data_IF_915978847867
#
_entry.id   IF_915978847867
#
_cell.length_a   1.000
_cell.length_b   1.000
_cell.length_c   1.000
_cell.angle_alpha   90.00
_cell.angle_beta   90.00
_cell.angle_gamma   90.00
#
_symmetry.space_group_name_H-M   'P 1'
#
loop_
_entity.id
_entity.type
_entity.pdbx_description
1 polymer ?
#
# COMPACT_ATOMS: atom_id res chain seq x y z
N UNK A 1 -78.97 26.38 -4.64
CA UNK A 1 -77.63 26.15 -3.72
C UNK A 1 -76.58 25.56 -3.98
N UNK A 2 -75.72 26.07 -4.21
CA UNK A 2 -74.01 25.25 -5.00
C UNK A 2 -73.45 25.63 -3.75
N UNK A 3 -72.76 24.71 -3.15
CA UNK A 3 -71.89 25.13 -2.40
C UNK A 3 -69.96 25.06 -2.74
N UNK A 4 -69.46 26.19 -2.70
CA UNK A 4 -68.28 26.29 -3.13
C UNK A 4 -67.16 26.07 -2.38
N UNK A 5 -66.42 24.44 -2.36
CA UNK A 5 -65.05 24.33 -1.36
C UNK A 5 -64.09 25.19 -2.00
N UNK A 6 -63.54 26.35 -1.14
CA UNK A 6 -62.49 26.97 -1.09
C UNK A 6 -61.14 26.40 -0.63
N UNK A 7 -60.71 26.00 -1.22
CA UNK A 7 -58.99 24.91 -1.04
C UNK A 7 -58.02 25.83 -1.21
N UNK A 8 -57.53 25.72 0.29
CA UNK A 8 -56.75 26.68 0.64
C UNK A 8 -55.14 25.74 0.45
N UNK A 9 -54.14 26.41 -0.95
CA UNK A 9 -52.96 25.79 -0.70
C UNK A 9 -52.35 26.66 -0.07
N UNK A 10 -51.49 25.98 0.65
CA UNK A 10 -50.11 26.71 1.75
C UNK A 10 -49.09 25.97 1.18
N UNK A 11 -48.44 26.86 0.56
CA UNK A 11 -47.28 26.59 -0.23
C UNK A 11 -45.90 26.78 1.48
N UNK A 12 -45.54 25.71 1.19
CA UNK A 12 -44.25 25.19 2.19
C UNK A 12 -43.22 25.46 1.28
N UNK A 13 -42.60 26.88 1.99
CA UNK A 13 -41.13 27.50 1.18
C UNK A 13 -40.16 26.87 1.98
N UNK A 14 -39.64 25.39 1.55
CA UNK A 14 -38.20 25.11 2.34
C UNK A 14 -37.05 26.09 2.14
N UNK A 15 -36.96 26.65 3.38
CA UNK A 15 -35.02 27.30 2.82
C UNK A 15 -34.12 26.31 2.74
N UNK A 16 -33.36 25.43 2.13
CA UNK A 16 -32.45 25.41 2.17
C UNK A 16 -31.49 26.08 2.72
N UNK A 17 -30.97 25.70 4.31
CA UNK A 17 -29.57 26.65 4.52
C UNK A 17 -27.91 25.61 3.86
N UNK A 18 -28.00 26.18 2.74
CA UNK A 18 -26.27 25.64 2.40
C UNK A 18 -25.35 25.94 3.44
N UNK A 19 -25.17 24.98 4.33
CA UNK A 19 -23.68 25.44 4.96
C UNK A 19 -22.57 25.48 4.53
N UNK A 20 -22.22 26.78 3.88
CA UNK A 20 -20.85 27.00 3.35
C UNK A 20 -19.65 26.13 4.50
N UNK A 21 -19.22 25.17 4.10
CA UNK A 21 -18.00 24.76 4.90
C UNK A 21 -16.77 25.60 4.72
N UNK A 22 -16.37 26.73 5.72
CA UNK A 22 -15.11 27.52 5.58
C UNK A 22 -14.20 26.39 5.19
N UNK A 23 -13.78 26.56 3.99
CA UNK A 23 -12.13 25.53 3.70
C UNK A 23 -11.09 26.59 4.82
N UNK A 24 -10.82 25.81 6.08
CA UNK A 24 -9.89 25.74 6.80
C UNK A 24 -8.76 25.71 5.97
N UNK A 25 -7.63 26.69 5.74
CA UNK A 25 -6.48 27.02 4.89
C UNK A 25 -5.45 26.88 6.71
N UNK A 26 -5.55 25.68 6.75
CA UNK A 26 -4.15 25.16 7.52
C UNK A 26 -3.18 25.66 6.75
N UNK A 27 -1.80 26.06 6.95
CA UNK A 27 -1.14 25.94 6.09
C UNK A 27 -0.16 24.63 5.96
N UNK A 28 -0.28 24.31 4.66
CA UNK A 28 0.34 22.93 4.29
C UNK A 28 2.15 23.45 4.30
N UNK A 29 2.49 22.60 5.59
CA UNK A 29 4.02 22.32 5.79
C UNK A 29 4.19 21.90 4.17
N UNK A 30 5.36 22.29 3.49
CA UNK A 30 6.20 21.82 1.85
C UNK A 30 6.35 20.65 2.01
N UNK A 31 5.84 20.16 1.89
CA UNK A 31 6.51 18.16 1.73
C UNK A 31 8.02 18.63 1.15
N UNK A 32 8.95 17.63 2.07
CA UNK A 32 10.09 17.64 1.47
C UNK A 32 9.92 16.02 0.74
N UNK A 33 9.79 16.32 -0.60
CA UNK A 33 9.71 14.96 -1.49
C UNK A 33 10.99 14.89 -1.76
N UNK A 34 11.22 13.46 -1.19
CA UNK A 34 12.29 12.75 -1.14
C UNK A 34 12.22 11.97 -2.34
N UNK A 35 12.98 12.41 -3.54
CA UNK A 35 13.27 12.28 -4.61
C UNK A 35 14.34 11.08 -5.32
N UNK A 36 13.64 9.82 -5.96
CA UNK A 36 14.06 8.73 -6.49
C UNK A 36 14.48 8.86 -8.23
N UNK A 37 15.01 9.86 -7.91
CA UNK A 37 15.18 11.09 -10.08
C UNK A 37 16.03 10.18 -9.83
N UNK A 38 17.18 9.67 -9.46
CA UNK A 38 18.37 8.62 -10.15
C UNK A 38 17.87 7.16 -10.41
N UNK A 39 16.67 7.19 -9.85
CA UNK A 39 16.07 5.27 -9.86
C UNK A 39 16.04 5.21 -11.48
N UNK A 40 16.18 3.92 -11.61
CA UNK A 40 15.49 3.42 -12.62
C UNK A 40 14.88 2.53 -12.62
N UNK A 41 13.39 2.41 -13.22
CA UNK A 41 12.29 1.74 -12.66
C UNK A 41 12.26 0.70 -13.99
N UNK A 42 11.80 -0.76 -13.52
CA UNK A 42 11.48 -1.92 -14.28
C UNK A 42 10.01 -2.32 -14.28
N UNK A 43 9.75 -3.10 -14.99
CA UNK A 43 8.60 -3.73 -14.87
C UNK A 43 8.91 -5.18 -14.87
N UNK A 44 8.68 -6.37 -13.51
CA UNK A 44 9.06 -7.62 -13.80
C UNK A 44 8.49 -8.28 -15.02
N UNK A 45 7.77 -7.87 -15.76
CA UNK A 45 6.96 -8.40 -16.72
C UNK A 45 5.45 -7.62 -17.66
N UNK A 46 4.73 -8.22 -18.36
CA UNK A 46 3.69 -7.70 -18.70
C UNK A 46 2.28 -7.57 -17.67
N UNK A 47 1.91 -6.41 -18.05
CA UNK A 47 0.99 -6.33 -17.27
C UNK A 47 -0.66 -5.67 -18.34
N UNK A 48 -1.74 -6.24 -17.33
CA UNK A 48 -3.10 -6.20 -18.36
C UNK A 48 -3.59 -4.30 -18.24
N UNK A 49 -4.92 -4.01 -18.74
CA UNK A 49 -5.17 -2.83 -18.80
C UNK A 49 -5.53 -2.11 -17.30
N UNK A 50 -5.65 -2.93 -16.54
CA UNK A 50 -5.73 -2.55 -14.84
C UNK A 50 -5.09 -2.48 -14.40
N UNK A 51 -3.66 -2.82 -14.97
CA UNK A 51 -2.50 -2.94 -14.49
C UNK A 51 -1.83 -4.31 -13.56
N UNK A 52 -3.21 -5.33 -13.40
CA UNK A 52 -2.99 -6.77 -13.04
C UNK A 52 -1.87 -7.50 -13.79
N UNK A 53 -0.84 -8.11 -12.91
CA UNK A 53 0.28 -8.80 -13.66
C UNK A 53 -0.41 -9.99 -14.91
N UNK A 54 0.22 -10.70 -15.49
CA UNK A 54 0.14 -11.48 -16.59
C UNK A 54 1.17 -12.28 -16.47
N UNK A 55 2.24 -12.39 -17.40
CA UNK A 55 3.20 -13.08 -17.88
C UNK A 55 4.16 -14.21 -16.16
N UNK A 56 4.10 -13.26 -15.61
CA UNK A 56 4.33 -13.56 -14.11
C UNK A 56 3.91 -13.67 -13.36
N UNK A 57 2.64 -13.92 -13.19
CA UNK A 57 1.61 -14.82 -12.46
C UNK A 57 2.05 -16.27 -12.22
N UNK A 58 1.80 -16.61 -11.10
CA UNK A 58 2.26 -18.48 -10.76
C UNK A 58 0.48 -18.89 -10.26
N UNK A 59 0.69 -19.77 -10.03
CA UNK A 59 -0.66 -20.53 -9.45
C UNK A 59 -1.41 -19.80 -7.87
N UNK A 60 -2.15 -19.01 -7.96
CA UNK A 60 -2.36 -18.38 -6.84
C UNK A 60 -2.62 -19.11 -5.56
N UNK A 61 -2.27 -18.72 -4.65
CA UNK A 61 -2.47 -19.32 -2.89
C UNK A 61 -4.01 -19.38 -2.63
N UNK A 62 -4.32 -20.33 -2.25
CA UNK A 62 -5.97 -20.41 -1.37
C UNK A 62 -5.17 -19.88 0.04
N UNK A 63 -5.96 -18.44 0.13
CA UNK A 63 -5.85 -17.89 1.60
C UNK A 63 -7.05 -18.32 2.57
N UNK A 64 -6.52 -18.80 4.00
CA UNK A 64 -7.74 -19.53 4.91
C UNK A 64 -8.35 -18.44 5.56
N UNK A 65 -10.04 -18.92 6.09
CA UNK A 65 -10.60 -17.55 6.87
C UNK A 65 -9.60 -17.61 8.48
N UNK A 66 -8.85 -18.21 8.85
CA UNK A 66 -7.78 -18.48 9.99
C UNK A 66 -6.99 -17.60 9.62
N UNK A 67 -6.20 -17.01 8.23
CA UNK A 67 -5.44 -16.62 7.76
C UNK A 67 -5.88 -14.57 8.10
N UNK A 68 -7.14 -14.31 7.38
CA UNK A 68 -7.91 -13.09 7.54
C UNK A 68 -8.47 -12.83 8.72
N UNK A 69 -8.75 -13.88 9.38
CA UNK A 69 -9.13 -13.16 11.56
C UNK A 69 -8.06 -12.94 11.77
N UNK A 70 -6.30 -13.88 11.54
CA UNK A 70 -5.65 -12.78 11.74
C UNK A 70 -5.00 -12.08 11.80
N UNK A 71 -4.76 -11.51 10.42
CA UNK A 71 -4.35 -10.34 9.91
C UNK A 71 -5.50 -9.21 10.77
N UNK A 72 -7.07 -9.27 10.67
CA UNK A 72 -7.42 -8.29 11.38
C UNK A 72 -7.22 -8.12 13.39
N UNK A 73 -7.32 -9.27 13.37
CA UNK A 73 -6.49 -9.03 14.90
C UNK A 73 -5.53 -8.15 14.98
N UNK A 74 -4.54 -8.20 14.11
CA UNK A 74 -3.10 -6.92 14.47
C UNK A 74 -3.08 -5.93 13.90
N UNK A 75 -3.59 -5.68 12.59
CA UNK A 75 -3.81 -5.03 11.48
C UNK A 75 -5.34 -4.79 11.44
N UNK A 76 -6.10 -4.75 12.78
CA UNK A 76 -7.46 -4.10 12.30
C UNK A 76 -8.15 -2.60 11.67
N UNK A 77 -8.73 -2.85 10.70
CA UNK A 77 -8.95 -1.03 10.00
C UNK A 77 -9.27 -0.24 10.67
N UNK A 78 -8.88 0.79 10.93
CA UNK A 78 -9.46 1.75 11.40
C UNK A 78 -8.87 2.40 12.77
N UNK A 79 -7.85 0.68 12.88
CA UNK A 79 -7.20 1.32 14.88
C UNK A 79 -5.46 1.71 14.64
N UNK A 80 -5.34 2.24 15.36
CA UNK A 80 -3.73 2.91 15.29
C UNK A 80 -3.22 1.46 15.75
N UNK A 81 -2.15 0.78 15.01
CA UNK A 81 -1.58 0.21 15.45
C UNK A 81 -0.22 0.46 15.93
N UNK A 82 0.44 1.92 15.78
CA UNK A 82 1.23 2.17 16.73
C UNK A 82 0.88 1.88 18.50
N UNK A 83 -0.44 2.03 18.58
CA UNK A 83 -0.59 2.22 20.08
C UNK A 83 -1.34 0.53 20.91
N UNK A 84 -1.86 -0.46 19.42
CA UNK A 84 -2.12 -1.34 20.37
C UNK A 84 -1.14 -2.59 20.21
N UNK A 85 -0.38 -2.21 19.27
CA UNK A 85 0.81 -3.20 19.00
C UNK A 85 2.19 -2.62 18.64
N UNK A 86 2.74 -1.56 19.52
CA UNK A 86 4.01 -0.85 19.67
C UNK A 86 5.02 -1.68 18.90
N UNK A 87 5.25 -3.05 19.55
CA UNK A 87 6.14 -3.95 18.48
C UNK A 87 6.16 -4.05 17.01
N UNK A 88 5.42 -4.12 16.45
CA UNK A 88 5.61 -3.81 15.11
C UNK A 88 6.41 -3.08 14.43
N UNK A 89 6.67 -2.12 15.51
CA UNK A 89 7.10 -1.03 14.55
C UNK A 89 8.87 -0.81 15.08
N UNK A 90 8.94 -1.74 15.52
CA UNK A 90 10.67 -2.27 16.09
C UNK A 90 11.26 -3.10 15.23
N UNK A 91 10.36 -3.57 14.42
CA UNK A 91 11.19 -4.73 13.61
C UNK A 91 11.28 -3.62 11.71
N UNK A 92 12.68 -4.56 11.20
CA UNK A 92 12.80 -4.13 10.05
C UNK A 92 11.61 -4.85 9.22
N UNK A 93 11.61 -4.83 8.44
CA UNK A 93 10.66 -4.54 7.10
C UNK A 93 11.27 -5.11 5.76
N UNK A 94 12.06 -5.28 6.08
CA UNK A 94 13.00 -5.93 4.54
C UNK A 94 13.70 -7.55 4.74
N UNK A 95 13.02 -7.73 3.86
CA UNK A 95 13.66 -9.46 3.49
C UNK A 95 14.89 -10.17 3.52
N UNK A 96 15.41 -10.53 4.44
CA UNK A 96 17.20 -10.48 3.95
C UNK A 96 17.06 -12.49 3.85
N UNK A 97 17.78 -12.68 2.57
CA UNK A 97 18.17 -14.21 2.39
C UNK A 97 19.44 -14.82 2.92
N UNK A 98 18.83 -15.88 4.02
CA UNK A 98 20.18 -16.61 4.48
C UNK A 98 20.66 -18.11 3.25
N UNK A 99 19.62 -17.93 2.15
CA UNK A 99 20.32 -18.98 1.19
C UNK A 99 19.55 -18.43 -0.10
N UNK A 100 20.34 -19.16 -1.07
CA UNK A 100 19.93 -19.14 -2.46
C UNK A 100 18.62 -19.74 -2.28
N UNK A 101 17.53 -18.60 -3.26
CA UNK A 101 16.24 -18.67 -2.79
C UNK A 101 15.04 -18.21 -4.26
N UNK A 102 14.19 -18.86 -4.47
CA UNK A 102 13.04 -18.28 -5.12
C UNK A 102 12.12 -17.41 -4.50
N UNK A 103 12.01 -16.10 -4.90
CA UNK A 103 10.88 -15.45 -3.60
C UNK A 103 9.69 -15.38 -4.61
N UNK A 104 8.41 -15.04 -4.03
CA UNK A 104 7.23 -15.12 -4.16
C UNK A 104 6.23 -13.90 -3.58
N UNK A 105 5.93 -12.99 -4.02
CA UNK A 105 4.70 -12.21 -3.36
C UNK A 105 3.30 -12.59 -3.36
N UNK A 106 2.57 -12.71 -2.51
CA UNK A 106 0.84 -13.15 -2.65
C UNK A 106 0.22 -11.22 -2.47
N UNK A 107 -0.85 -11.14 -3.34
CA UNK A 107 -1.71 -10.21 -2.58
C UNK A 107 -2.69 -10.74 -1.74
N UNK A 108 -2.84 -9.73 -0.20
CA UNK A 108 -3.68 -10.38 0.18
C UNK A 108 -4.96 -9.40 0.36
N UNK A 109 -4.73 -8.37 0.78
CA UNK A 109 -6.38 -7.16 1.25
C UNK A 109 -5.25 -6.14 0.76
N UNK A 110 -7.22 -4.99 0.36
CA UNK A 110 -6.67 -3.55 0.20
C UNK A 110 -7.67 -3.06 1.46
N UNK A 111 -7.22 -2.00 1.98
CA UNK A 111 -7.73 -1.42 3.13
C UNK A 111 -8.30 0.21 2.27
N UNK A 112 -7.23 0.62 1.57
CA UNK A 112 -7.31 2.11 1.14
C UNK A 112 -8.35 2.08 -0.58
N UNK A 113 -8.70 3.51 -0.55
CA UNK A 113 -9.36 3.59 -2.15
C UNK A 113 -8.46 4.54 -3.08
N UNK A 114 -6.93 4.08 -2.57
CA UNK A 114 -5.78 5.04 -3.47
C UNK A 114 -5.40 4.19 -4.61
N UNK A 115 -5.08 4.02 -5.68
CA UNK A 115 -4.28 3.60 -6.93
C UNK A 115 -2.85 3.30 -6.56
N UNK A 116 -2.79 2.28 -5.69
CA UNK A 116 -1.36 2.30 -5.49
C UNK A 116 -0.52 1.68 -6.32
N UNK A 117 0.64 2.10 -6.38
CA UNK A 117 1.79 0.56 -7.14
C UNK A 117 2.58 0.13 -6.36
N UNK A 118 3.00 -1.02 -6.27
CA UNK A 118 3.83 -1.75 -5.33
C UNK A 118 4.94 -2.26 -6.13
N UNK A 119 6.49 -1.94 -5.59
CA UNK A 119 7.40 -2.55 -6.11
C UNK A 119 8.06 -2.66 -5.33
N UNK A 120 9.40 -3.20 -5.79
CA UNK A 120 10.96 -3.59 -4.90
C UNK A 120 12.37 -3.16 -5.27
N UNK A 121 13.18 -3.34 -4.30
CA UNK A 121 14.43 -3.14 -4.96
C UNK A 121 15.34 -4.12 -3.92
N UNK A 122 16.92 -4.45 -4.15
CA UNK A 122 17.75 -5.11 -3.98
C UNK A 122 18.70 -4.96 -3.55
N UNK A 123 19.10 -5.25 -2.54
CA UNK A 123 20.82 -4.72 -1.92
C UNK A 123 21.85 -6.05 -1.30
N UNK A 124 22.88 -5.34 -0.98
CA UNK A 124 23.64 -6.99 -0.28
C UNK A 124 23.23 -6.20 1.03
N UNK A 125 22.84 -7.46 2.43
CA UNK A 125 22.54 -7.39 3.16
C UNK A 125 23.21 -6.62 4.64
N UNK A 126 24.63 -6.38 4.13
CA UNK A 126 25.87 -6.04 4.39
C UNK A 126 25.16 -4.15 4.33
N UNK A 127 25.10 -3.75 3.24
CA UNK A 127 24.79 -2.57 2.78
C UNK A 127 23.71 -1.84 2.41
N UNK A 128 23.04 -1.69 3.28
CA UNK A 128 21.45 -1.32 3.25
C UNK A 128 21.36 0.22 2.43
N UNK A 129 20.58 0.55 1.88
CA UNK A 129 20.77 2.56 1.24
C UNK A 129 20.72 2.91 2.27
N UNK A 130 21.03 3.69 2.40
CA UNK A 130 20.76 5.26 3.11
C UNK A 130 20.41 5.85 2.91
N UNK A 131 20.13 6.48 1.62
CA UNK A 131 19.44 7.67 0.94
C UNK A 131 18.88 7.04 -0.31
N UNK A 132 17.97 7.69 -0.70
CA UNK A 132 16.83 7.11 -2.09
C UNK A 132 18.33 6.91 -2.97
N UNK A 133 18.89 8.05 -3.55
CA UNK A 133 20.16 7.81 -4.80
C UNK A 133 20.81 7.00 -4.98
N UNK A 134 20.48 6.14 -3.25
CA UNK A 134 21.14 4.39 -3.13
C UNK A 134 20.78 3.50 -3.90
N UNK A 135 19.24 3.73 -4.35
CA UNK A 135 18.19 3.01 -5.10
C UNK A 135 18.60 3.11 -6.06
N UNK A 136 19.68 2.33 -6.99
CA UNK A 136 20.02 2.49 -8.56
C UNK A 136 18.43 1.90 -9.42
N UNK A 137 17.88 0.71 -9.04
CA UNK A 137 16.08 0.14 -9.62
C UNK A 137 15.41 -0.37 -8.41
N UNK A 138 14.25 0.35 -9.01
CA UNK A 138 12.91 -0.15 -8.63
C UNK A 138 11.91 -1.38 -9.89
N UNK A 139 12.01 -2.80 -9.30
CA UNK A 139 11.14 -3.29 -9.95
C UNK A 139 9.24 -3.13 -9.38
N UNK A 140 8.73 -2.92 -10.44
CA UNK A 140 7.15 -3.19 -10.24
C UNK A 140 6.53 -3.98 -9.74
N UNK A 141 6.68 -4.68 -9.02
CA UNK A 141 5.48 -6.01 -8.59
C UNK A 141 4.14 -6.06 -8.99
N UNK A 142 3.01 -5.22 -8.78
CA UNK A 142 1.99 -4.92 -9.22
C UNK A 142 1.96 -2.98 -9.19
N UNK A 143 1.82 -2.91 -10.87
CA UNK A 143 1.86 -1.88 -11.26
C UNK A 143 0.35 -0.94 -10.71
N UNK A 144 -0.52 -1.60 -10.26
CA UNK A 144 -2.15 -1.48 -9.82
C UNK A 144 -2.33 -2.22 -8.49
N UNK A 145 -1.74 -1.88 -7.18
CA UNK A 145 -2.34 -2.91 -6.39
C UNK A 145 -3.56 -2.79 -5.54
N UNK A 146 -4.35 -3.10 -6.38
CA UNK A 146 -6.01 -2.28 -6.18
C UNK A 146 -6.79 -3.83 -6.43
N UNK A 147 -7.88 -3.73 -5.76
CA UNK A 147 -8.50 -5.23 -5.20
C UNK A 147 -9.21 -4.82 -6.74
N UNK A 148 -10.30 -6.07 -6.93
CA UNK A 148 -10.90 -6.82 -8.19
C UNK A 148 -12.55 -5.54 -7.67
N UNK A 149 -12.78 -5.02 -8.22
CA UNK A 149 -13.85 -4.21 -8.14
C UNK A 149 -14.04 -3.16 -7.11
N UNK A 150 -12.61 -2.88 -6.45
CA UNK A 150 -12.94 -1.66 -5.57
C UNK A 150 -11.51 -0.70 -6.50
N UNK A 151 -11.98 0.61 -6.14
CA UNK A 151 -11.40 1.28 -7.09
C UNK A 151 -10.54 1.37 -8.43
N UNK A 152 -11.54 0.16 -9.08
CA UNK A 152 -10.98 -0.20 -10.90
C UNK A 152 -9.72 -1.23 -10.45
N UNK A 153 -9.47 -1.81 -9.50
CA UNK A 153 -8.44 -2.55 -9.66
C UNK A 153 -8.74 -3.99 -10.43
N UNK A 154 -7.26 -4.80 -9.93
CA UNK A 154 -8.01 -6.53 -10.73
C UNK A 154 -7.37 -7.44 -9.82
N UNK A 155 -6.86 -7.23 -8.80
CA UNK A 155 -6.47 -8.33 -7.77
C UNK A 155 -7.10 -8.72 -7.09
N UNK A 156 -6.94 -10.14 -6.94
CA UNK A 156 -7.73 -10.80 -5.79
C UNK A 156 -7.12 -11.53 -4.93
N UNK A 157 -7.44 -11.41 -3.80
CA UNK A 157 -6.80 -12.40 -2.86
C UNK A 157 -6.25 -13.60 -3.06
N UNK A 158 -4.94 -13.40 -2.86
CA UNK A 158 -4.41 -14.91 -3.58
C UNK A 158 -3.56 -15.13 -4.71
N UNK A 159 -4.07 -13.78 -5.51
CA UNK A 159 -2.50 -13.38 -6.80
C UNK A 159 -1.70 -13.34 -6.53
N UNK A 160 -0.94 -14.39 -6.73
CA UNK A 160 0.76 -14.53 -6.92
C UNK A 160 1.59 -14.85 -7.51
N UNK A 161 2.50 -13.74 -7.35
CA UNK A 161 4.16 -13.84 -8.52
C UNK A 161 5.18 -14.30 -8.26
N UNK A 162 5.46 -14.36 -9.11
CA UNK A 162 7.18 -14.55 -8.45
C UNK A 162 7.88 -13.71 -8.95
N UNK A 163 9.04 -12.79 -7.74
CA UNK A 163 9.71 -11.52 -8.06
C UNK A 163 10.95 -11.61 -8.49
N UNK A 164 11.62 -13.26 -8.58
CA UNK A 164 12.77 -13.56 -8.67
C UNK A 164 13.33 -14.87 -7.89
N UNK A 165 14.66 -14.73 -8.39
CA UNK A 165 15.50 -15.78 -8.14
C UNK A 165 16.28 -14.89 -7.20
N UNK A 166 17.02 -15.26 -6.05
CA UNK A 166 18.38 -13.95 -5.12
C UNK A 166 19.23 -14.85 -4.72
N UNK A 167 20.39 -14.83 -4.51
CA UNK A 167 21.37 -15.90 -3.96
C UNK A 167 21.46 -15.31 -2.87
N UNK A 168 22.25 -16.20 -1.58
CA UNK A 168 22.41 -15.76 -0.37
C UNK A 168 22.94 -14.39 0.14
N UNK A 169 22.73 -13.59 0.78
CA UNK A 169 23.23 -12.09 1.70
C UNK A 169 22.77 -11.13 0.28
N UNK A 170 21.27 -11.50 -0.02
CA UNK A 170 20.70 -10.21 -0.88
C UNK A 170 19.26 -10.40 0.23
N UNK A 171 19.38 -8.41 0.40
CA UNK A 171 18.26 -8.45 1.14
C UNK A 171 16.97 -7.11 -0.59
N UNK A 172 15.55 -7.75 0.09
CA UNK A 172 14.71 -7.43 -0.44
C UNK A 172 13.81 -6.12 0.13
N UNK A 173 14.41 -5.06 -0.38
CA UNK A 173 13.07 -3.81 0.52
C UNK A 173 11.97 -3.72 -0.32
N UNK A 174 10.96 -3.60 0.19
CA UNK A 174 9.44 -2.81 -0.65
C UNK A 174 9.05 -1.89 -0.27
N UNK A 175 8.13 -1.33 -1.64
CA UNK A 175 7.61 -0.23 -2.45
C UNK A 175 6.76 0.38 -2.33
N UNK A 176 6.14 1.06 -1.53
CA UNK A 176 4.54 1.58 -2.17
C UNK A 176 4.53 2.77 -2.43
N UNK A 177 4.38 2.83 -3.87
CA UNK A 177 3.83 4.68 -4.54
C UNK A 177 3.15 4.95 -4.42
N UNK A 178 2.56 5.88 -3.71
CA UNK A 178 1.04 6.42 -3.54
C UNK A 178 0.58 6.88 -4.88
N UNK A 179 -0.73 6.28 -4.97
CA UNK A 179 -1.38 7.01 -6.52
C UNK A 179 -0.55 6.24 -7.69
N UNK A 180 -0.07 5.54 -7.22
CA UNK A 180 1.26 5.28 -8.48
C UNK A 180 0.40 4.81 -9.82
N UNK A 181 -0.64 4.09 -10.29
CA UNK A 181 -1.42 3.72 -10.88
C UNK A 181 -2.56 5.02 -11.71
N UNK A 182 -1.67 5.11 -12.70
CA UNK A 182 -2.75 6.14 -13.61
C UNK A 182 -3.90 5.75 -14.34
N UNK A 183 -5.30 5.66 -13.98
CA UNK A 183 -6.28 4.82 -14.53
C UNK A 183 -6.89 5.17 -15.95
N UNK A 184 -6.44 6.48 -15.99
CA UNK A 184 -6.45 7.33 -17.49
C UNK A 184 -5.20 6.82 -18.88
N UNK A 185 -4.21 7.11 -18.37
CA UNK A 185 -3.13 6.60 -19.29
C UNK A 185 -3.02 4.62 -19.06
N UNK A 186 -3.34 4.43 -18.07
CA UNK A 186 -3.37 2.43 -18.17
C UNK A 186 -1.75 2.28 -17.77
N UNK A 187 -1.23 3.51 -16.85
CA UNK A 187 0.66 3.27 -16.55
C UNK A 187 0.73 3.57 -15.31
N UNK A 188 2.10 3.17 -14.79
CA UNK A 188 2.90 3.37 -13.96
C UNK A 188 3.02 4.93 -13.69
N UNK A 189 2.69 6.09 -12.52
CA UNK A 189 3.20 7.34 -12.45
C UNK A 189 4.17 7.01 -10.60
N UNK A 190 5.43 7.82 -11.65
CA UNK A 190 6.46 7.90 -9.93
C UNK A 190 6.09 8.88 -9.34
N UNK A 191 5.60 9.78 -9.77
CA UNK A 191 5.77 11.09 -9.39
C UNK A 191 5.15 11.33 -7.46
N UNK A 192 4.19 10.54 -7.46
CA UNK A 192 3.79 10.07 -5.59
C UNK A 192 5.08 10.24 -4.84
N UNK A 193 4.52 9.96 -3.47
CA UNK A 193 5.39 9.58 -2.24
C UNK A 193 6.03 7.97 -2.57
N UNK A 194 7.06 7.29 -2.08
CA UNK A 194 7.54 6.37 -2.04
C UNK A 194 8.14 6.23 -0.42
N UNK A 195 6.75 5.02 -0.16
CA UNK A 195 6.76 4.36 1.46
C UNK A 195 7.63 3.09 1.01
N UNK A 196 8.93 3.14 1.61
CA UNK A 196 9.78 2.29 1.34
C UNK A 196 9.84 1.65 3.10
N UNK A 197 9.76 -0.01 2.70
CA UNK A 197 10.33 -0.69 4.09
C UNK A 197 11.54 -0.72 4.63
N UNK A 198 12.23 0.26 4.16
CA UNK A 198 13.38 0.71 4.99
C UNK A 198 12.93 2.76 5.54
N UNK A 199 12.61 2.67 6.62
CA UNK A 199 12.35 3.62 6.92
C UNK A 199 12.89 5.27 6.64
N UNK A 200 14.18 4.99 6.62
CA UNK A 200 15.45 6.26 7.10
C UNK A 200 14.79 6.90 5.36
N UNK A 201 14.65 5.66 3.99
CA UNK A 201 13.99 6.37 2.74
C UNK A 201 13.10 7.40 2.48
N UNK A 202 12.04 7.43 4.05
CA UNK A 202 10.67 7.58 3.97
C UNK A 202 10.89 9.48 3.59
N UNK A 203 9.76 9.88 3.45
CA UNK A 203 9.59 11.18 3.34
C UNK A 203 9.34 12.28 4.89
N UNK A 204 8.72 11.59 5.83
CA UNK A 204 8.45 11.76 6.67
C UNK A 204 10.05 12.81 7.96
N UNK A 205 9.53 13.89 7.80
CA UNK A 205 10.86 15.14 8.46
C UNK A 205 10.78 14.24 10.13
N UNK A 206 10.25 13.86 10.62
CA UNK A 206 9.85 13.14 12.66
C UNK A 206 10.19 11.33 12.34
N UNK A 207 11.39 11.16 12.72
CA UNK A 207 11.84 9.97 12.48
C UNK A 207 10.76 9.33 13.13
N UNK A 208 9.91 9.45 14.30
CA UNK A 208 9.01 8.19 14.67
C UNK A 208 7.96 7.83 13.78
N UNK A 209 7.52 8.76 12.25
CA UNK A 209 6.55 8.72 11.62
C UNK A 209 7.39 8.00 10.12
N UNK A 210 8.65 8.26 10.02
CA UNK A 210 8.54 7.13 8.93
C UNK A 210 8.53 5.88 8.92
N UNK A 211 8.19 4.96 9.52
CA UNK A 211 8.07 3.80 9.30
C UNK A 211 6.52 3.74 8.39
N UNK A 212 6.21 3.46 7.27
CA UNK A 212 5.00 3.16 6.40
C UNK A 212 4.81 1.36 6.35
N UNK A 213 5.85 0.74 6.91
CA UNK A 213 5.39 -0.78 6.73
C UNK A 213 5.59 -1.42 8.15
N UNK A 214 4.76 -2.31 8.59
CA UNK A 214 4.86 -3.41 9.10
C UNK A 214 5.23 -4.72 8.82
N UNK A 215 6.21 -5.32 9.65
CA UNK A 215 6.22 -7.34 9.54
C UNK A 215 5.77 -7.60 10.35
N UNK A 216 4.93 -8.37 10.26
CA UNK A 216 4.09 -9.66 11.08
C UNK A 216 4.45 -11.02 10.64
N UNK A 217 4.86 -12.05 11.39
CA UNK A 217 5.31 -13.25 11.14
C UNK A 217 4.03 -13.81 11.34
N UNK A 218 3.96 -14.97 10.72
CA UNK A 218 2.35 -15.93 10.59
C UNK A 218 2.97 -17.34 10.89
N UNK A 219 3.38 -17.81 11.78
CA UNK A 219 4.29 -18.75 11.86
C UNK A 219 3.64 -20.41 11.30
N UNK A 220 2.70 -20.34 12.11
CA UNK A 220 1.85 -21.29 11.52
C UNK A 220 1.15 -22.30 10.03
N UNK A 221 1.54 -21.10 9.25
CA UNK A 221 1.54 -21.42 7.82
C UNK A 221 3.13 -20.63 7.12
N UNK A 222 3.86 -20.42 7.74
CA UNK A 222 5.41 -19.99 7.28
C UNK A 222 4.94 -18.59 6.67
N UNK A 223 4.47 -17.45 6.73
CA UNK A 223 4.45 -16.61 5.65
C UNK A 223 4.83 -15.35 6.52
N UNK A 224 5.23 -14.34 6.29
CA UNK A 224 5.43 -13.02 5.86
C UNK A 224 4.41 -12.09 5.76
N UNK A 225 3.68 -11.57 6.41
CA UNK A 225 3.18 -10.27 6.20
C UNK A 225 3.70 -9.05 6.03
N UNK A 226 3.72 -8.14 5.31
CA UNK A 226 3.78 -6.80 5.04
C UNK A 226 2.60 -6.25 4.93
N UNK A 227 2.29 -5.01 5.64
CA UNK A 227 1.07 -4.16 5.63
C UNK A 227 1.92 -2.85 5.40
N UNK A 228 0.91 -2.02 4.81
CA UNK A 228 1.47 -0.68 4.40
C UNK A 228 0.57 0.08 4.74
N UNK A 229 1.19 1.68 4.97
CA UNK A 229 0.19 3.26 5.15
C UNK A 229 0.73 3.62 3.31
N UNK A 230 -0.82 3.93 3.08
CA UNK A 230 -0.32 4.49 1.77
C UNK A 230 -0.46 6.35 1.67
N UNK A 231 -0.01 6.87 2.84
CA UNK A 231 -0.58 8.49 2.91
C UNK A 231 1.01 8.77 4.27
N UNK A 232 1.33 9.87 3.69
CA UNK A 232 1.88 10.47 5.15
C UNK A 232 1.51 10.15 6.83
N UNK A 233 2.06 9.57 7.04
CA UNK A 233 1.65 9.73 8.41
C UNK A 233 1.44 10.87 9.67
N UNK A 234 1.90 11.91 8.92
CA UNK A 234 2.31 13.19 9.37
C UNK A 234 0.44 14.19 8.94
N UNK A 235 -0.20 13.49 8.05
CA UNK A 235 -1.20 14.04 7.97
C UNK A 235 -2.52 13.88 9.07
N UNK A 236 -3.23 14.42 9.34
CA UNK A 236 -4.34 13.69 10.31
C UNK A 236 -5.35 12.97 10.11
N UNK A 237 -5.45 12.73 9.16
CA UNK A 237 -6.38 12.03 8.20
C UNK A 237 -5.80 10.25 8.39
N UNK A 238 -4.38 10.45 8.47
CA UNK A 238 -3.95 8.58 8.41
C UNK A 238 -4.20 7.98 9.85
N UNK A 239 -5.23 6.89 9.88
CA UNK A 239 -5.59 6.44 11.15
C UNK A 239 -4.24 4.94 11.82
N UNK A 240 -2.88 5.03 10.87
CA UNK A 240 -1.83 4.47 11.41
C UNK A 240 -2.16 2.75 11.56
N UNK A 241 -2.89 2.37 10.59
CA UNK A 241 -3.51 0.59 10.97
C UNK A 241 -2.46 -0.34 9.74
N UNK A 242 -1.77 0.55 8.99
CA UNK A 242 -0.96 -0.19 7.95
C UNK A 242 -1.71 -1.73 7.21
N UNK A 243 -3.17 -1.19 7.14
CA UNK A 243 -3.74 -2.61 6.25
C UNK A 243 -4.08 -1.63 5.13
N UNK A 244 -3.59 -0.84 4.52
CA UNK A 244 -4.04 0.28 3.06
C UNK A 244 -3.68 -1.03 1.94
N UNK A 245 -2.60 -1.82 2.24
CA UNK A 245 -2.44 -2.62 1.45
C UNK A 245 -0.99 -3.71 2.41
N UNK A 246 -1.93 -5.02 2.33
CA UNK A 246 -1.41 -6.17 2.32
C UNK A 246 -0.92 -7.03 1.44
N UNK A 247 0.58 -7.36 1.29
CA UNK A 247 1.06 -8.96 0.93
C UNK A 247 1.54 -9.97 2.25
N UNK A 248 1.74 -11.16 1.55
CA UNK A 248 3.04 -11.78 1.80
C UNK A 248 3.77 -12.67 1.23
N UNK A 249 5.38 -12.23 1.60
CA UNK A 249 6.33 -13.10 1.12
C UNK A 249 6.50 -14.63 1.43
N UNK A 250 6.63 -15.34 0.39
CA UNK A 250 7.48 -16.43 0.46
C UNK A 250 8.53 -16.97 0.49
N UNK A 251 9.37 -17.52 0.92
CA UNK A 251 10.93 -17.50 0.66
C UNK A 251 10.95 -19.44 0.24
N UNK A 252 11.50 -19.58 -0.81
CA UNK A 252 11.77 -20.75 -1.20
C UNK A 252 13.12 -21.60 -1.41
N UNK A 253 13.71 -21.61 -0.58
CA UNK A 253 15.28 -21.98 -0.63
C UNK A 253 15.54 -23.37 -1.25
N UNK A 254 16.67 -23.20 -2.63
CA UNK A 254 17.06 -24.16 -3.20
C UNK A 254 18.41 -25.33 -3.24
#
# INVERSE_FOLDING_TARGET
MKNTTLLLIVLLSAAFVSCKKSASTTPQVPFVTVSFKATEYKYLGSYGTLGQPLDYKVKPDTLSPSLFKFIDSILPAGQNVTKAHPGLLSSNSDLSLTAKSDVFVTFVAEGASQLNTLAFYTYPTNNPPKKPTDIQFMTFMFPNASLEGWAGGALKPGDKIKIGNFDKGISIGFVLIERGWDAATGKVNTSGNHFCSNEILNPETDPSLKKHTVLVNYPKEKKIFIGFEDMMRSEPTCDHDFNDIIIYATIHPL
#
